data_IF_638717563534
#
_entry.id   IF_638717563534
#
_cell.length_a   1.000
_cell.length_b   1.000
_cell.length_c   1.000
_cell.angle_alpha   90.00
_cell.angle_beta   90.00
_cell.angle_gamma   90.00
#
_symmetry.space_group_name_H-M   'P 1'
#
loop_
_entity.id
_entity.type
_entity.pdbx_description
1 polymer ?
#
# COMPACT_ATOMS: atom_id res chain seq x y z
N UNK A 1 10.43 18.48 8.45
CA UNK A 1 12.02 18.42 8.50
C UNK A 1 12.57 16.83 8.98
N UNK A 2 13.66 17.10 7.73
CA UNK A 2 14.49 15.79 8.17
C UNK A 2 15.70 15.83 9.50
N UNK A 3 15.92 14.81 10.03
CA UNK A 3 17.24 14.78 10.85
C UNK A 3 17.67 13.69 10.65
N UNK A 4 19.06 13.31 10.09
CA UNK A 4 19.82 12.23 10.45
C UNK A 4 21.47 12.18 11.98
N UNK A 5 21.14 11.42 12.54
CA UNK A 5 22.00 11.09 13.56
C UNK A 5 22.25 12.52 14.18
N UNK A 6 20.87 13.20 14.57
CA UNK A 6 20.89 14.07 15.65
C UNK A 6 21.27 15.55 14.85
N UNK A 7 21.11 16.08 13.36
CA UNK A 7 21.71 17.04 12.89
C UNK A 7 20.87 17.14 11.63
N UNK A 8 19.79 18.52 11.26
CA UNK A 8 19.34 18.56 10.14
C UNK A 8 19.98 18.24 9.10
N UNK A 9 19.30 17.62 8.10
CA UNK A 9 20.03 17.07 7.34
C UNK A 9 20.27 18.34 6.51
N UNK A 10 21.23 18.18 5.52
CA UNK A 10 21.76 18.72 4.02
C UNK A 10 21.65 18.08 3.14
N UNK A 11 21.31 17.87 1.98
CA UNK A 11 22.13 17.15 0.68
C UNK A 11 23.62 17.43 0.85
N UNK A 12 24.07 16.18 0.44
CA UNK A 12 25.80 16.92 -0.08
C UNK A 12 25.65 17.14 -1.59
N UNK A 13 26.89 17.13 -1.96
CA UNK A 13 26.84 17.11 -3.66
C UNK A 13 26.77 15.73 -4.27
N UNK A 14 27.36 14.35 -3.44
CA UNK A 14 27.31 13.22 -3.46
C UNK A 14 25.90 12.54 -3.79
N UNK A 15 24.96 13.44 -3.36
CA UNK A 15 23.25 12.54 -3.35
C UNK A 15 23.10 12.90 -4.91
N UNK A 16 22.94 11.87 -5.32
CA UNK A 16 22.53 12.14 -7.19
C UNK A 16 21.08 11.55 -6.54
N UNK A 17 20.25 12.44 -6.43
CA UNK A 17 18.72 11.70 -6.09
C UNK A 17 18.12 12.41 -7.69
N UNK A 18 17.53 11.07 -8.09
CA UNK A 18 16.62 11.67 -9.22
C UNK A 18 15.27 12.41 -8.63
N UNK A 19 14.67 12.60 -9.60
CA UNK A 19 13.47 13.40 -9.91
C UNK A 19 12.32 13.26 -8.65
N UNK A 20 12.31 11.76 -8.78
CA UNK A 20 11.16 11.40 -8.02
C UNK A 20 11.83 11.38 -6.43
N UNK A 21 13.06 10.77 -5.82
CA UNK A 21 13.21 10.69 -4.93
C UNK A 21 13.56 12.46 -4.19
N UNK A 22 14.01 13.49 -5.48
CA UNK A 22 13.69 15.03 -5.22
C UNK A 22 12.79 15.53 -4.20
N UNK A 23 11.35 14.84 -5.28
CA UNK A 23 10.08 15.21 -4.72
C UNK A 23 9.79 15.03 -3.58
N UNK A 24 9.91 13.54 -3.07
CA UNK A 24 9.59 12.97 -1.94
C UNK A 24 10.77 13.78 -0.82
N UNK A 25 11.98 13.95 -0.66
CA UNK A 25 12.70 14.62 0.05
C UNK A 25 11.94 16.05 0.18
N UNK A 26 11.86 16.98 -0.54
CA UNK A 26 11.28 18.18 -0.47
C UNK A 26 9.81 17.88 0.34
N UNK A 27 8.92 16.91 0.02
CA UNK A 27 7.51 16.57 0.47
C UNK A 27 8.11 16.62 2.55
N UNK A 28 9.31 14.86 2.53
CA UNK A 28 9.34 15.21 4.31
C UNK A 28 10.48 16.38 4.53
N UNK A 29 10.79 17.55 4.00
CA UNK A 29 11.37 18.80 4.56
C UNK A 29 10.08 19.71 4.87
N UNK A 30 8.92 19.56 3.88
CA UNK A 30 7.90 20.78 4.09
C UNK A 30 7.00 20.13 5.30
N UNK A 31 7.30 18.63 5.56
CA UNK A 31 6.12 18.25 6.90
C UNK A 31 6.35 19.01 8.29
N UNK A 32 5.38 19.32 8.80
CA UNK A 32 5.72 19.73 10.43
C UNK A 32 6.23 18.75 11.15
N UNK A 33 5.73 17.65 11.04
CA UNK A 33 7.17 16.41 11.65
C UNK A 33 7.97 16.72 11.52
N UNK A 34 9.24 16.12 12.27
CA UNK A 34 10.47 15.60 12.71
C UNK A 34 10.35 14.28 11.88
N UNK A 35 11.31 14.10 11.12
CA UNK A 35 11.67 12.43 10.31
C UNK A 35 12.94 12.80 10.99
N UNK A 36 13.18 12.03 12.16
CA UNK A 36 14.39 11.24 12.92
C UNK A 36 15.04 9.89 11.89
N UNK A 37 16.27 10.00 11.53
CA UNK A 37 16.75 8.87 11.63
C UNK A 37 18.14 8.87 11.73
N UNK A 38 18.33 7.39 12.63
CA UNK A 38 20.09 6.60 13.08
C UNK A 38 21.07 6.87 12.46
N UNK A 39 20.85 7.00 10.72
CA UNK A 39 21.63 7.41 9.69
C UNK A 39 21.31 7.32 8.40
N UNK A 40 21.96 8.06 7.29
CA UNK A 40 22.00 8.37 6.29
C UNK A 40 21.28 6.90 5.52
N UNK A 41 21.80 5.62 5.64
CA UNK A 41 21.57 4.25 5.10
C UNK A 41 20.02 4.36 5.14
N UNK A 42 19.50 4.68 6.51
CA UNK A 42 17.90 4.88 7.22
C UNK A 42 17.00 5.32 6.36
N UNK A 43 17.65 6.92 6.24
CA UNK A 43 16.60 7.92 5.53
C UNK A 43 16.79 7.38 3.85
N UNK A 44 17.85 6.99 3.43
CA UNK A 44 18.08 6.45 1.86
C UNK A 44 17.03 5.18 1.42
N UNK A 45 17.11 4.62 2.66
CA UNK A 45 15.87 3.13 2.50
C UNK A 45 14.53 3.49 2.72
N UNK A 46 13.80 4.51 3.49
CA UNK A 46 12.78 4.99 3.44
C UNK A 46 12.82 5.89 1.59
N UNK A 47 13.28 6.72 1.24
CA UNK A 47 13.70 7.17 0.24
C UNK A 47 13.18 6.40 -1.47
N UNK A 48 14.11 5.45 -1.10
CA UNK A 48 14.25 3.67 -2.22
C UNK A 48 12.51 3.39 -2.11
N UNK A 49 12.16 3.25 -0.51
CA UNK A 49 11.21 2.68 -0.62
C UNK A 49 10.10 3.23 -1.44
N UNK A 50 9.89 4.19 -0.87
CA UNK A 50 8.79 5.20 -1.14
C UNK A 50 8.49 5.13 -2.83
N UNK A 51 9.61 5.67 -3.65
CA UNK A 51 10.22 5.72 -4.91
C UNK A 51 9.41 4.16 -5.47
N UNK A 52 10.22 3.09 -4.83
CA UNK A 52 9.78 1.83 -5.61
C UNK A 52 8.31 1.33 -5.70
N UNK A 53 7.62 1.94 -4.44
CA UNK A 53 6.34 1.97 -4.29
C UNK A 53 5.32 2.72 -5.30
N UNK A 54 5.86 3.84 -5.65
CA UNK A 54 5.44 4.81 -6.69
C UNK A 54 5.68 4.09 -8.25
N UNK A 55 7.03 3.38 -8.22
CA UNK A 55 6.98 2.90 -9.21
C UNK A 55 6.51 1.50 -9.38
N UNK A 56 6.05 0.79 -8.38
CA UNK A 56 5.01 0.06 -8.34
C UNK A 56 3.86 0.21 -9.11
N UNK A 57 2.95 1.06 -7.88
CA UNK A 57 2.02 1.36 -8.73
C UNK A 57 1.70 2.26 -10.05
N UNK A 58 2.89 3.13 -10.91
CA UNK A 58 2.40 2.92 -12.10
C UNK A 58 2.90 2.11 -12.93
N UNK A 59 3.13 0.67 -12.72
CA UNK A 59 3.80 -0.35 -13.26
C UNK A 59 2.27 -1.73 -13.44
N UNK A 60 1.76 -1.54 -12.08
CA UNK A 60 0.11 -2.05 -12.05
C UNK A 60 -0.82 -1.48 -12.88
N UNK A 61 -0.62 0.18 -13.11
CA UNK A 61 -1.49 1.09 -13.76
C UNK A 61 -1.72 1.04 -15.16
N UNK A 62 -0.22 0.34 -15.38
CA UNK A 62 0.26 0.02 -16.67
C UNK A 62 -0.23 -1.22 -17.05
N UNK A 63 -0.12 -1.86 -16.37
CA UNK A 63 -0.36 -3.75 -16.72
C UNK A 63 -2.11 -3.77 -16.61
N UNK A 64 -2.73 -5.03 -16.46
CA UNK A 64 -3.72 -5.90 -17.23
C UNK A 64 -4.38 -6.61 -15.83
N UNK A 65 -3.77 -6.01 -14.42
CA UNK A 65 -4.54 -6.58 -13.56
C UNK A 65 -5.99 -5.67 -13.22
N UNK A 66 -6.92 -6.24 -12.96
CA UNK A 66 -8.74 -5.40 -12.69
C UNK A 66 -8.68 -5.97 -11.48
N UNK A 67 -9.78 -4.83 -11.28
CA UNK A 67 -10.30 -4.42 -10.46
C UNK A 67 -11.29 -5.90 -9.86
N UNK A 68 -11.13 -6.43 -8.62
CA UNK A 68 -12.57 -7.62 -8.49
C UNK A 68 -13.08 -7.46 -7.14
N UNK A 69 -14.23 -7.56 -6.52
CA UNK A 69 -14.74 -7.99 -5.74
C UNK A 69 -14.05 -9.16 -4.63
N UNK A 70 -13.73 -9.20 -3.82
CA UNK A 70 -13.16 -10.70 -2.88
C UNK A 70 -14.35 -12.23 -3.71
N UNK A 71 -15.04 -12.11 -3.97
CA UNK A 71 -16.18 -13.17 -4.74
C UNK A 71 -15.58 -13.45 -6.19
N UNK A 72 -15.02 -12.48 -6.78
CA UNK A 72 -14.73 -12.38 -8.52
C UNK A 72 -13.25 -12.29 -8.37
N UNK A 73 -12.77 -12.64 -7.39
CA UNK A 73 -11.15 -12.30 -7.28
C UNK A 73 -10.50 -14.10 -8.05
N UNK A 74 -9.43 -12.87 -8.52
CA UNK A 74 -8.46 -14.27 -9.62
C UNK A 74 -6.97 -14.23 -9.18
N UNK A 75 -6.49 -15.43 -9.05
CA UNK A 75 -4.64 -15.47 -9.11
C UNK A 75 -4.23 -16.35 -10.24
N UNK A 76 -3.07 -16.13 -10.51
CA UNK A 76 -2.21 -17.32 -10.87
C UNK A 76 -2.00 -18.38 -10.30
N UNK A 77 -2.47 -19.71 -10.75
CA UNK A 77 -2.51 -20.73 -9.43
C UNK A 77 -1.45 -21.44 -9.73
N UNK A 78 -0.18 -21.59 -10.58
CA UNK A 78 0.63 -21.76 -10.05
C UNK A 78 1.59 -20.70 -8.84
N UNK A 79 1.56 -19.82 -8.22
CA UNK A 79 2.15 -18.93 -7.30
C UNK A 79 0.79 -19.24 -5.66
N UNK A 80 -0.22 -18.86 -6.50
CA UNK A 80 -1.17 -18.74 -5.44
C UNK A 80 -2.08 -19.55 -5.32
N UNK A 81 -2.79 -19.74 -4.22
CA UNK A 81 -4.00 -20.67 -3.90
C UNK A 81 -4.94 -19.53 -3.47
N UNK A 82 -6.39 -19.28 -4.43
CA UNK A 82 -7.37 -18.62 -4.10
C UNK A 82 -7.88 -19.69 -3.06
N UNK A 83 -8.53 -18.58 -1.95
CA UNK A 83 -8.78 -18.94 -0.67
C UNK A 83 -10.32 -19.10 -1.19
N UNK A 84 -11.38 -18.92 -0.10
CA UNK A 84 -12.48 -19.71 -0.28
C UNK A 84 -13.23 -17.80 -0.03
N UNK A 85 -12.36 -17.05 1.02
CA UNK A 85 -12.66 -15.86 1.22
C UNK A 85 -12.22 -15.01 -0.14
N UNK A 86 -11.78 -15.25 -1.16
CA UNK A 86 -10.89 -15.06 -1.86
C UNK A 86 -9.86 -13.82 -2.17
N UNK A 87 -8.83 -14.49 -0.82
CA UNK A 87 -7.72 -13.70 -0.52
C UNK A 87 -6.65 -14.91 -1.27
N UNK A 88 -5.31 -14.78 -1.80
CA UNK A 88 -4.21 -15.33 -2.40
C UNK A 88 -3.24 -16.13 -1.72
N UNK A 89 -3.36 -17.14 -1.19
CA UNK A 89 -2.27 -18.01 -0.36
C UNK A 89 -1.01 -18.21 -0.97
N UNK A 90 -0.02 -18.04 -0.61
CA UNK A 90 1.23 -18.21 -1.24
C UNK A 90 1.34 -19.60 -1.22
N UNK A 91 1.74 -20.04 -2.35
CA UNK A 91 1.70 -21.86 -2.10
C UNK A 91 2.86 -22.02 -1.60
N UNK A 92 2.77 -23.23 -1.39
CA UNK A 92 4.35 -24.21 -0.15
C UNK A 92 5.47 -23.98 -1.34
N UNK A 93 6.69 -23.74 -0.90
CA UNK A 93 8.05 -23.77 -1.63
C UNK A 93 7.84 -23.09 -2.88
N UNK A 94 7.15 -22.16 -2.80
CA UNK A 94 7.37 -20.48 -3.84
C UNK A 94 7.39 -19.91 -3.48
N UNK A 95 8.32 -19.34 -3.97
CA UNK A 95 9.22 -17.73 -3.62
C UNK A 95 8.31 -16.65 -3.74
N UNK A 96 8.86 -16.22 -2.66
CA UNK A 96 7.51 -14.75 -2.31
C UNK A 96 7.78 -13.91 -3.11
N UNK A 97 9.38 -13.60 -3.61
CA UNK A 97 9.76 -12.55 -4.65
C UNK A 97 9.13 -13.08 -5.99
N UNK A 98 9.18 -14.06 -6.60
CA UNK A 98 8.97 -14.49 -7.31
C UNK A 98 7.21 -14.09 -7.91
N UNK A 99 6.40 -14.71 -6.66
CA UNK A 99 5.00 -14.80 -6.62
C UNK A 99 5.07 -13.42 -7.13
N UNK A 100 5.31 -12.43 -5.76
CA UNK A 100 5.16 -11.17 -6.22
C UNK A 100 5.44 -10.40 -7.30
N UNK A 101 6.51 -10.59 -8.17
CA UNK A 101 6.71 -10.45 -9.65
C UNK A 101 5.60 -10.85 -10.36
N UNK A 102 5.19 -11.99 -10.32
CA UNK A 102 4.51 -12.66 -11.32
C UNK A 102 3.36 -11.92 -11.70
N UNK A 103 2.40 -11.16 -9.80
CA UNK A 103 1.42 -10.19 -10.42
C UNK A 103 1.38 -8.98 -11.10
N UNK A 104 3.24 -8.55 -11.23
CA UNK A 104 3.07 -7.53 -12.69
C UNK A 104 2.97 -7.74 -13.65
N UNK A 105 4.21 -8.98 -13.99
CA UNK A 105 4.51 -9.50 -15.20
C UNK A 105 3.61 -10.47 -16.06
N UNK A 106 2.31 -11.06 -15.38
CA UNK A 106 1.40 -11.89 -16.00
C UNK A 106 0.50 -11.03 -15.55
N UNK A 107 0.21 -9.78 -15.01
CA UNK A 107 -1.53 -9.40 -14.90
C UNK A 107 -2.12 -9.58 -15.40
N UNK A 108 -2.36 -9.77 -16.12
CA UNK A 108 -3.99 -10.34 -16.79
C UNK A 108 -4.25 -11.73 -16.07
N UNK A 109 -3.37 -12.47 -15.24
CA UNK A 109 -4.01 -13.48 -14.58
C UNK A 109 -4.55 -12.65 -13.42
N UNK A 110 -4.45 -11.93 -12.70
CA UNK A 110 -4.75 -11.50 -11.58
C UNK A 110 -5.89 -10.11 -11.71
N UNK A 111 -7.01 -10.94 -10.68
CA UNK A 111 -8.23 -9.83 -10.48
C UNK A 111 -8.47 -9.36 -8.90
N UNK A 112 -8.21 -8.28 -8.17
CA UNK A 112 -8.38 -8.37 -6.64
C UNK A 112 -8.82 -6.66 -6.52
N UNK A 113 -9.04 -6.64 -5.10
CA UNK A 113 -9.49 -5.29 -4.93
C UNK A 113 -8.45 -4.13 -4.42
N UNK A 114 -8.78 -2.60 -3.92
CA UNK A 114 -7.84 -2.14 -3.87
C UNK A 114 -7.09 -2.24 -2.34
N UNK A 115 -7.65 -2.59 -1.46
CA UNK A 115 -6.75 -2.58 -0.42
C UNK A 115 -5.40 -3.76 -0.49
N UNK A 116 -6.19 -4.87 -0.97
CA UNK A 116 -4.96 -5.78 -1.64
C UNK A 116 -4.10 -4.97 -2.39
N UNK A 117 -4.83 -4.27 -3.23
CA UNK A 117 -3.56 -3.86 -4.44
C UNK A 117 -2.56 -2.33 -3.50
N UNK A 118 -2.59 -2.10 -2.35
CA UNK A 118 -1.81 -1.21 -1.53
C UNK A 118 -0.71 -2.09 -1.23
N UNK A 119 -1.30 -3.20 -0.52
CA UNK A 119 -0.08 -4.45 0.02
C UNK A 119 0.22 -5.13 -0.91
N UNK A 120 0.06 -5.20 -2.06
CA UNK A 120 0.78 -5.92 -3.17
C UNK A 120 1.87 -4.53 -3.45
N UNK A 121 1.61 -3.59 -3.82
CA UNK A 121 2.36 -2.65 -4.04
C UNK A 121 3.50 -2.22 -2.96
N UNK A 122 3.37 -2.77 -1.84
CA UNK A 122 4.37 -2.49 -0.86
C UNK A 122 5.12 -3.52 -1.20
N UNK A 123 4.75 -4.40 -0.77
CA UNK A 123 5.55 -5.74 -1.01
C UNK A 123 6.49 -5.73 -2.29
N UNK A 124 5.74 -5.56 -3.63
CA UNK A 124 6.89 -4.92 -4.50
C UNK A 124 7.73 -4.16 -4.77
N UNK A 125 7.39 -2.71 -4.31
CA UNK A 125 8.18 -1.68 -3.80
C UNK A 125 9.61 -2.21 -2.78
N UNK A 126 8.86 -2.74 -1.81
CA UNK A 126 10.02 -3.23 -0.80
C UNK A 126 10.92 -4.48 -1.51
N UNK A 127 10.53 -5.50 -2.43
CA UNK A 127 11.22 -6.27 -3.32
C UNK A 127 12.37 -5.54 -4.10
N UNK A 128 11.88 -4.73 -4.64
CA UNK A 128 12.42 -3.79 -5.46
C UNK A 128 13.91 -3.42 -4.41
N UNK A 129 13.90 -2.96 -3.29
CA UNK A 129 14.60 -1.96 -2.78
C UNK A 129 14.92 -2.81 -1.63
N UNK A 130 15.41 -4.12 -1.26
CA UNK A 130 15.94 -4.54 -0.51
C UNK A 130 15.97 -6.77 -1.15
N UNK A 131 15.89 -6.14 -2.53
CA UNK A 131 15.93 -7.56 -3.05
C UNK A 131 15.41 -8.75 -2.45
N UNK A 132 15.77 -9.69 -3.48
CA UNK A 132 14.95 -11.28 -3.57
C UNK A 132 15.08 -11.98 -2.34
N UNK A 133 16.80 -11.79 -1.75
CA UNK A 133 16.86 -12.61 -0.55
C UNK A 133 15.87 -12.44 0.46
N UNK A 134 16.35 -11.06 0.74
CA UNK A 134 16.09 -9.90 2.52
C UNK A 134 14.66 -10.21 2.09
N UNK A 135 13.99 -10.30 0.84
CA UNK A 135 12.68 -9.97 1.06
C UNK A 135 12.14 -11.33 0.74
N UNK A 136 12.47 -12.55 0.80
CA UNK A 136 12.27 -14.27 0.79
C UNK A 136 12.35 -14.37 2.51
N UNK A 137 13.73 -13.98 2.47
CA UNK A 137 13.78 -14.33 4.15
C UNK A 137 13.06 -13.67 5.03
N UNK A 138 12.46 -12.36 5.27
CA UNK A 138 11.47 -11.37 5.41
C UNK A 138 10.24 -11.85 5.24
N UNK A 139 9.48 -12.17 4.33
CA UNK A 139 8.01 -12.20 3.77
C UNK A 139 8.10 -13.68 3.32
N UNK A 140 8.38 -15.14 4.21
CA UNK A 140 8.27 -16.17 3.55
C UNK A 140 7.00 -16.86 3.10
N UNK A 141 5.50 -16.47 3.90
CA UNK A 141 4.69 -17.10 3.64
C UNK A 141 3.55 -16.08 3.90
N UNK A 142 3.56 -15.43 2.75
CA UNK A 142 2.08 -14.24 1.87
C UNK A 142 0.61 -15.00 2.07
N UNK A 143 0.21 -13.87 2.66
CA UNK A 143 -1.35 -14.53 2.30
C UNK A 143 -1.55 -12.87 1.99
N UNK A 144 -2.55 -12.57 0.61
CA UNK A 144 -3.03 -11.11 -0.12
C UNK A 144 -4.36 -11.00 0.53
N UNK A 145 -4.67 -10.34 1.86
CA UNK A 145 -6.69 -10.03 1.57
C UNK A 145 -6.51 -8.97 2.25
N UNK A 146 -7.37 -8.19 1.51
CA UNK A 146 -7.44 -6.96 2.16
C UNK A 146 -6.15 -6.36 2.23
N UNK A 147 -6.04 -5.65 3.92
CA UNK A 147 -5.29 -4.86 4.67
C UNK A 147 -4.43 -6.24 5.75
N UNK A 148 -4.52 -6.95 5.31
CA UNK A 148 -3.46 -8.81 5.87
C UNK A 148 -2.54 -8.00 5.37
N UNK A 149 -1.50 -8.48 6.22
CA UNK A 149 0.23 -8.23 6.11
C UNK A 149 0.71 -9.02 7.29
N UNK A 150 1.87 -9.83 6.99
CA UNK A 150 2.79 -10.25 7.52
C UNK A 150 3.38 -9.15 8.74
N UNK A 151 3.55 -9.54 10.30
CA UNK A 151 3.30 -8.09 11.24
C UNK A 151 5.11 -7.17 10.66
N UNK A 152 5.87 -7.98 10.04
CA UNK A 152 7.23 -7.48 10.00
C UNK A 152 7.08 -6.56 8.66
N UNK A 153 6.11 -6.20 7.75
CA UNK A 153 5.79 -4.86 7.20
C UNK A 153 5.35 -3.76 8.11
N UNK A 154 4.92 -3.77 9.31
CA UNK A 154 4.73 -2.94 10.46
C UNK A 154 4.11 -2.22 9.70
N UNK A 155 2.60 -2.24 9.49
CA UNK A 155 1.74 -1.43 8.39
C UNK A 155 0.90 -0.83 9.43
N UNK A 156 0.92 1.32 9.75
CA UNK A 156 0.17 1.70 10.75
C UNK A 156 -0.66 2.76 10.28
N UNK A 157 -1.36 3.10 10.49
CA UNK A 157 -2.22 4.78 10.01
C UNK A 157 -2.58 6.07 10.88
N UNK A 158 -2.52 6.70 10.39
CA UNK A 158 -2.91 8.19 11.49
C UNK A 158 -3.49 9.08 10.47
N UNK A 159 -3.79 10.31 11.10
CA UNK A 159 -4.29 11.37 10.27
C UNK A 159 -3.31 12.37 10.34
N UNK A 160 -3.14 13.15 9.01
CA UNK A 160 -2.97 14.34 9.24
C UNK A 160 -3.62 15.00 7.58
N UNK A 161 -2.92 16.45 7.65
CA UNK A 161 -3.32 17.19 6.82
C UNK A 161 -2.56 17.20 5.35
N UNK A 162 -1.38 16.43 5.49
CA UNK A 162 -0.76 16.25 3.73
C UNK A 162 0.03 14.80 4.08
N UNK A 163 0.54 14.67 2.70
CA UNK A 163 1.51 13.03 2.61
C UNK A 163 2.49 13.29 2.00
N UNK A 164 2.99 12.28 1.94
CA UNK A 164 4.24 12.11 0.99
C UNK A 164 4.20 11.28 -0.43
N UNK A 165 4.51 11.17 -0.86
CA UNK A 165 4.54 10.55 -2.10
C UNK A 165 5.39 8.94 -1.78
N UNK A 166 4.86 7.95 -2.08
CA UNK A 166 4.67 6.56 -1.37
C UNK A 166 3.60 6.20 -0.80
N UNK A 167 2.97 6.97 0.11
CA UNK A 167 2.11 6.91 1.46
C UNK A 167 0.61 6.41 0.23
N UNK A 168 -0.14 5.91 1.52
CA UNK A 168 -1.83 5.38 0.41
C UNK A 168 -2.69 6.65 1.05
N UNK A 169 -3.39 6.96 0.88
CA UNK A 169 -4.18 8.24 1.36
C UNK A 169 -5.80 7.34 1.15
N UNK A 170 -6.79 7.63 1.52
CA UNK A 170 -8.02 7.64 1.27
C UNK A 170 -9.24 8.40 0.51
N UNK A 171 -9.57 8.06 -0.22
CA UNK A 171 -10.76 9.23 -1.21
C UNK A 171 -12.13 8.02 -0.27
N UNK A 172 -12.96 9.15 0.69
CA UNK A 172 -13.88 8.54 0.77
C UNK A 172 -15.15 8.94 0.41
N UNK A 173 -16.52 8.11 -0.27
CA UNK A 173 -17.75 8.70 -0.47
C UNK A 173 -18.85 8.37 0.59
N UNK A 174 -18.73 9.00 1.53
CA UNK A 174 -19.98 9.10 2.63
C UNK A 174 -21.54 8.47 2.09
N UNK A 175 -21.57 9.49 1.06
CA UNK A 175 -22.96 8.94 0.71
C UNK A 175 -23.18 7.74 -0.86
N UNK A 176 -22.20 6.66 -0.62
CA UNK A 176 -22.23 5.68 -1.76
C UNK A 176 -23.92 5.03 -1.85
N UNK A 177 -24.04 4.84 -2.63
CA UNK A 177 -25.29 4.16 -3.52
C UNK A 177 -24.99 2.45 -2.89
N UNK A 178 -26.04 2.02 -1.91
CA UNK A 178 -25.45 0.72 -1.32
C UNK A 178 -25.49 -0.47 -2.23
N UNK A 179 -26.11 -0.70 -3.52
CA UNK A 179 -25.84 -1.23 -4.60
C UNK A 179 -24.61 -1.61 -5.26
N UNK A 180 -24.14 -0.45 -5.10
CA UNK A 180 -22.63 -0.72 -5.53
C UNK A 180 -21.53 0.49 -4.29
N UNK A 181 -21.81 -0.84 -3.22
CA UNK A 181 -21.23 -0.32 -1.63
C UNK A 181 -19.53 -0.73 -2.00
N UNK A 182 -18.85 -1.23 -2.87
CA UNK A 182 -17.37 -1.05 -3.48
C UNK A 182 -16.78 -0.18 -3.74
N UNK A 183 -17.66 1.75 -4.35
CA UNK A 183 -17.43 2.56 -4.17
C UNK A 183 -17.82 3.53 -3.17
N UNK A 184 -17.59 3.01 -2.08
CA UNK A 184 -17.43 3.97 -0.53
C UNK A 184 -16.42 4.42 -0.34
N UNK A 185 -15.45 4.04 -1.12
CA UNK A 185 -13.95 5.20 -0.86
C UNK A 185 -12.90 3.91 -2.27
N UNK A 186 -11.74 4.71 -2.19
CA UNK A 186 -11.10 4.04 -2.94
C UNK A 186 -9.86 4.46 -2.41
N UNK A 187 -8.65 3.37 -2.27
CA UNK A 187 -7.45 3.48 -1.16
C UNK A 187 -6.24 3.92 -2.34
N UNK A 188 -5.73 4.92 -2.53
CA UNK A 188 -5.09 4.97 -3.46
C UNK A 188 -3.26 5.48 -3.54
N UNK A 189 -2.30 5.44 -3.47
CA UNK A 189 -0.87 5.17 -3.67
C UNK A 189 -1.07 6.50 -4.31
N UNK A 190 -0.28 8.04 -3.23
CA UNK A 190 0.06 9.18 -3.50
C UNK A 190 1.24 9.12 -4.68
N UNK A 191 1.74 9.76 -5.78
CA UNK A 191 2.40 9.55 -6.82
C UNK A 191 3.06 10.79 -6.47
N UNK A 192 2.43 11.81 -6.01
CA UNK A 192 3.52 13.47 -5.87
C UNK A 192 2.64 14.32 -6.93
N UNK A 193 2.89 15.77 -7.25
CA UNK A 193 2.00 16.84 -8.06
C UNK A 193 0.43 16.36 -8.45
N UNK A 194 -0.27 16.00 -7.44
CA UNK A 194 -1.73 16.09 -6.95
C UNK A 194 -2.35 14.76 -7.73
N UNK A 195 -1.28 13.99 -8.22
CA UNK A 195 -1.25 12.19 -9.00
C UNK A 195 -1.34 11.36 -8.03
N UNK A 196 -2.77 10.14 -8.18
CA UNK A 196 -2.83 9.37 -7.13
C UNK A 196 -3.18 7.90 -7.94
N UNK A 197 -2.35 6.83 -7.89
CA UNK A 197 -3.02 5.46 -8.24
C UNK A 197 -3.70 4.87 -7.69
N UNK A 198 -5.08 4.61 -8.02
CA UNK A 198 -6.37 3.81 -7.37
C UNK A 198 -6.71 2.87 -8.17
N UNK A 199 -6.23 1.56 -7.63
CA UNK A 199 -6.93 0.10 -8.52
C UNK A 199 -8.18 0.36 -8.74
N UNK A 200 -8.29 0.25 -10.49
CA UNK A 200 -9.80 0.08 -10.46
C UNK A 200 -10.24 1.53 -11.26
N UNK A 201 -8.80 2.31 -10.84
CA UNK A 201 -9.39 4.07 -11.02
C UNK A 201 -8.29 4.62 -12.46
N UNK A 202 -7.24 3.46 -12.20
CA UNK A 202 -6.13 3.95 -12.64
C UNK A 202 -5.25 5.33 -12.24
N UNK A 203 -4.22 5.92 -12.66
CA UNK A 203 -3.34 7.04 -11.93
C UNK A 203 -4.33 8.37 -12.57
N UNK A 204 -4.88 9.11 -11.52
CA UNK A 204 -5.96 9.98 -11.34
C UNK A 204 -4.99 11.57 -10.91
N UNK A 205 -5.86 12.36 -10.75
CA UNK A 205 -5.76 13.87 -9.90
C UNK A 205 -6.64 13.52 -8.77
N UNK A 206 -6.87 14.07 -7.65
CA UNK A 206 -7.60 14.27 -6.42
C UNK A 206 -9.27 14.81 -6.98
N UNK A 207 -8.83 15.61 -7.95
CA UNK A 207 -10.28 16.08 -8.80
C UNK A 207 -11.02 14.86 -9.36
N UNK A 208 -10.46 14.00 -10.27
CA UNK A 208 -10.69 12.90 -10.93
C UNK A 208 -11.31 12.10 -9.94
N UNK A 209 -10.30 11.71 -8.78
CA UNK A 209 -10.77 10.80 -8.10
C UNK A 209 -12.40 10.78 -7.32
N UNK A 210 -12.35 11.92 -7.05
CA UNK A 210 -13.68 12.89 -6.55
C UNK A 210 -14.99 12.39 -7.31
N UNK A 211 -14.51 13.11 -8.61
CA UNK A 211 -15.52 12.96 -9.61
C UNK A 211 -16.25 11.27 -9.71
N UNK A 212 -15.17 10.82 -9.88
CA UNK A 212 -15.35 9.40 -10.07
C UNK A 212 -16.30 8.41 -9.06
N UNK A 213 -15.90 8.93 -8.02
CA UNK A 213 -16.85 8.42 -6.90
C UNK A 213 -17.97 9.20 -7.20
N UNK A 214 -18.40 10.69 -7.10
CA UNK A 214 -19.50 10.81 -6.70
C UNK A 214 -20.17 10.47 -7.67
N UNK A 215 -19.85 9.68 -8.86
CA UNK A 215 -21.49 9.08 -10.08
C UNK A 215 -21.97 8.21 -9.12
N UNK A 216 -21.73 7.71 -8.02
CA UNK A 216 -21.90 6.45 -7.35
C UNK A 216 -22.51 6.76 -6.08
N UNK A 217 -22.92 8.00 -6.19
CA UNK A 217 -24.04 8.08 -4.89
C UNK A 217 -25.22 7.86 -4.87
N UNK A 218 -25.60 7.30 -3.84
CA UNK A 218 -27.39 7.71 -3.92
C UNK A 218 -27.54 8.93 -4.60
N UNK A 219 -29.06 8.65 -4.83
CA UNK A 219 -30.11 9.88 -5.56
C UNK A 219 -30.59 10.98 -4.79
N UNK A 220 -30.27 12.48 -5.26
CA UNK A 220 -30.05 13.40 -4.61
C UNK A 220 -29.16 13.73 -3.59
N UNK A 221 -28.19 13.28 -3.01
CA UNK A 221 -27.23 13.27 -2.45
C UNK A 221 -26.31 14.84 -2.40
N UNK A 222 -26.16 15.41 -1.81
CA UNK A 222 -25.72 16.81 -1.55
C UNK A 222 -24.11 16.98 -0.53
N UNK A 223 -23.88 15.67 -0.78
CA UNK A 223 -22.82 15.32 0.02
C UNK A 223 -21.38 14.62 -0.79
N UNK A 224 -20.41 15.51 -1.20
CA UNK A 224 -19.38 14.80 -1.80
C UNK A 224 -18.60 13.86 -1.24
N UNK A 225 -18.01 12.97 -2.10
CA UNK A 225 -16.52 12.21 -2.26
C UNK A 225 -15.45 13.75 -1.96
N UNK A 226 -14.28 12.78 -0.94
CA UNK A 226 -13.57 13.50 -0.40
C UNK A 226 -12.23 12.97 -0.29
N UNK A 227 -10.93 13.81 -0.34
CA UNK A 227 -9.64 13.32 -0.02
C UNK A 227 -9.72 13.38 1.75
N UNK A 228 -9.68 11.98 2.39
CA UNK A 228 -9.46 12.36 3.83
C UNK A 228 -8.18 12.24 3.85
N UNK A 229 -7.92 12.83 5.64
CA UNK A 229 -6.81 12.79 6.37
C UNK A 229 -5.90 11.54 6.54
N UNK A 230 -6.49 10.86 6.59
CA UNK A 230 -5.98 9.23 6.78
C UNK A 230 -5.03 8.65 6.28
N UNK A 231 -3.87 8.40 6.27
CA UNK A 231 -2.83 8.51 5.77
C UNK A 231 -2.29 6.76 6.08
N UNK A 232 -2.28 5.78 5.44
CA UNK A 232 -1.20 4.74 5.71
C UNK A 232 -0.05 3.71 4.90
N UNK A 233 0.82 3.34 5.97
CA UNK A 233 2.17 3.23 4.96
C UNK A 233 2.61 2.07 6.19
N UNK A 234 3.87 1.19 5.25
CA UNK A 234 4.98 0.62 6.09
C UNK A 234 5.68 0.88 7.13
N UNK A 235 5.99 0.70 8.01
CA UNK A 235 7.18 0.95 8.87
C UNK A 235 8.78 0.89 8.35
N UNK A 236 9.20 2.34 7.50
CA UNK A 236 10.51 1.85 7.25
C UNK A 236 11.58 2.16 7.66
N UNK A 237 11.64 1.95 9.03
CA UNK A 237 12.50 2.03 9.60
C UNK A 237 13.01 1.04 10.53
N UNK A 238 12.16 0.16 11.04
CA UNK A 238 11.70 -1.23 11.46
C UNK A 238 12.59 -2.02 10.11
N UNK A 239 12.07 -1.51 8.84
CA UNK A 239 12.44 -2.09 7.97
C UNK A 239 13.86 -2.30 7.64
N UNK A 240 14.59 -0.96 7.65
CA UNK A 240 15.96 -1.06 7.26
C UNK A 240 16.93 -1.42 8.13
N UNK A 241 15.95 -1.89 9.24
CA UNK A 241 16.86 -2.38 10.38
C UNK A 241 17.46 -3.94 9.96
N UNK A 242 16.65 -4.50 9.06
CA UNK A 242 16.39 -5.97 8.68
C UNK A 242 17.87 -5.89 8.57
N UNK A 243 18.80 -7.30 8.86
CA UNK A 243 19.89 -7.55 8.51
C UNK A 243 19.49 -9.32 8.42
N UNK A 244 19.97 -9.60 7.05
CA UNK A 244 19.83 -11.08 6.84
C UNK A 244 20.50 -11.75 7.71
N UNK A 245 20.42 -13.01 7.90
CA UNK A 245 21.44 -13.92 8.63
C UNK A 245 20.03 -13.76 10.14
N UNK A 246 19.31 -13.62 10.59
CA UNK A 246 18.49 -13.74 11.94
C UNK A 246 17.92 -14.91 11.91
N UNK A 247 17.67 -15.71 12.53
CA UNK A 247 16.26 -16.54 12.90
C UNK A 247 14.77 -15.33 12.89
N UNK A 248 13.93 -15.44 11.92
CA UNK A 248 13.08 -14.10 12.06
C UNK A 248 12.10 -15.01 13.14
N UNK A 249 11.50 -15.10 14.33
CA UNK A 249 10.25 -15.85 15.04
C UNK A 249 9.15 -14.68 14.10
N UNK A 250 8.23 -16.12 13.70
CA UNK A 250 7.08 -15.12 12.57
C UNK A 250 6.03 -15.75 13.82
N UNK A 251 5.34 -14.24 14.54
CA UNK A 251 3.79 -14.33 14.47
C UNK A 251 2.90 -14.79 13.08
N UNK A 252 1.83 -14.92 13.77
CA UNK A 252 0.73 -15.11 13.28
C UNK A 252 -0.16 -13.83 13.14
N UNK A 253 -0.46 -12.99 12.02
CA UNK A 253 -0.96 -11.73 12.15
C UNK A 253 -2.62 -12.48 12.55
N UNK A 254 -3.13 -11.49 13.87
CA UNK A 254 -4.99 -12.20 13.71
C UNK A 254 -5.25 -11.78 12.68
N UNK A 255 -6.21 -12.63 11.91
CA UNK A 255 -7.24 -12.30 10.73
C UNK A 255 -8.73 -12.70 10.47
N UNK A 256 -8.93 -11.70 9.88
CA UNK A 256 -10.51 -11.53 9.87
C UNK A 256 -11.01 -11.55 8.32
N UNK A 257 -11.78 -12.60 7.79
CA UNK A 257 -11.95 -12.48 6.29
C UNK A 257 -13.75 -11.93 6.37
N UNK A 258 -13.34 -10.08 6.28
CA UNK A 258 -14.70 -9.62 6.48
C UNK A 258 -15.45 -9.25 5.34
N UNK A 259 -15.08 -9.81 4.18
CA UNK A 259 -15.20 -9.45 2.60
C UNK A 259 -16.02 -8.54 1.99
N UNK A 260 -15.24 -6.98 2.68
CA UNK A 260 -15.58 -5.55 2.46
C UNK A 260 -14.67 -4.85 1.77
N UNK A 261 -14.75 -5.15 0.43
CA UNK A 261 -14.23 -4.61 -0.60
C UNK A 261 -13.87 -2.31 -0.43
N UNK A 262 -12.65 -2.34 -0.74
CA UNK A 262 -12.28 -0.68 -0.22
C UNK A 262 -12.61 0.07 0.47
N UNK A 263 -12.92 -0.91 1.97
CA UNK A 263 -11.98 -0.72 3.16
C UNK A 263 -10.96 0.55 3.78
N UNK A 264 -11.13 1.57 3.96
CA UNK A 264 -9.79 2.14 4.55
C UNK A 264 -9.05 1.06 5.98
N UNK A 265 -7.90 1.15 5.69
CA UNK A 265 -7.03 0.65 6.90
C UNK A 265 -7.49 0.90 8.61
N UNK A 266 -8.25 2.10 8.44
CA UNK A 266 -8.68 2.06 9.69
C UNK A 266 -9.98 1.38 10.12
N UNK A 267 -10.81 1.20 9.12
CA UNK A 267 -12.17 0.69 8.91
C UNK A 267 -11.76 -1.47 8.92
N UNK A 268 -10.39 -1.77 8.27
CA UNK A 268 -9.93 -2.97 8.91
C UNK A 268 -9.83 -3.17 9.94
N UNK A 269 -9.27 -2.72 10.77
CA UNK A 269 -8.55 -2.51 12.38
C UNK A 269 -9.68 -2.33 13.07
N UNK A 270 -11.24 -1.73 12.43
CA UNK A 270 -12.64 -2.04 13.20
C UNK A 270 -12.61 -3.61 13.09
N UNK A 271 -12.80 -4.24 11.72
CA UNK A 271 -12.90 -5.50 11.53
C UNK A 271 -12.45 -6.46 12.93
N UNK A 272 -11.73 -5.98 12.44
CA UNK A 272 -10.20 -7.36 13.44
C UNK A 272 -10.60 -7.21 15.33
N UNK A 273 -10.92 -5.94 15.63
CA UNK A 273 -11.29 -5.57 16.66
C UNK A 273 -12.83 -5.92 17.05
N UNK A 274 -13.50 -6.42 15.87
CA UNK A 274 -15.29 -6.65 16.46
C UNK A 274 -14.80 -8.11 16.49
N UNK A 275 -15.41 -8.70 17.70
CA UNK A 275 -15.79 -9.78 17.98
C UNK A 275 -17.11 -10.07 18.00
N UNK A 276 -17.47 -10.88 16.80
CA UNK A 276 -19.20 -11.53 17.14
C UNK A 276 -19.72 -11.49 19.11
N UNK A 277 -20.54 -11.14 19.22
CA UNK A 277 -21.23 -11.74 20.02
C UNK A 277 -22.28 -12.63 19.83
N UNK A 278 -21.54 -14.50 20.07
CA UNK A 278 -22.59 -15.36 20.19
C UNK A 278 -23.22 -15.78 21.13
#
# INVERSE_FOLDING_TARGET
MIQVSGRPFQPDDSWKADTTETTIIEALQKTPNLYSFSSEKELMFEIKSRKNIIVSAKEMDNGESSFATFRTARCNPEYWQLTTAGGFLLRRQVSPADATRDIFTNSAQYKFECATACVINFYHGLLKTMGASSFNTLFPNLYLYSWHTDDDLGLYSFFANHYVPGDVVYFNNPDVNPSTSWFRGVNAIAIGDNEFFGHGFSIRTSEKMIEGLNTKRKPDSQQSAYLSGLITRPSFQSLSRFSGGRTIHKTRPFLVHHNKTSVSYRQYLYELSYKPKY
#
